data_IF_929106486937
#
_entry.id   IF_929106486937
#
_cell.length_a   1.000
_cell.length_b   1.000
_cell.length_c   1.000
_cell.angle_alpha   90.00
_cell.angle_beta   90.00
_cell.angle_gamma   90.00
#
_symmetry.space_group_name_H-M   'P 1'
#
loop_
_entity.id
_entity.type
_entity.pdbx_description
1 polymer ?
#
# COMPACT_ATOMS: atom_id res chain seq x y z
N UNK A 1 2.55 5.43 17.48
CA UNK A 1 2.76 4.78 16.18
C UNK A 1 2.06 3.64 15.78
N UNK A 2 2.89 2.47 16.27
CA UNK A 2 2.31 1.10 16.04
C UNK A 2 0.42 1.19 15.88
N UNK A 3 -0.08 1.63 16.70
CA UNK A 3 -1.63 1.48 16.49
C UNK A 3 -2.04 2.14 15.16
N UNK A 4 -1.46 3.60 14.59
CA UNK A 4 -1.84 4.45 13.77
C UNK A 4 -1.55 2.90 12.28
N UNK A 5 -0.42 2.54 12.94
CA UNK A 5 0.00 1.82 11.44
C UNK A 5 -0.96 0.21 11.18
N UNK A 6 -1.49 0.01 12.04
CA UNK A 6 -2.32 -1.05 12.63
C UNK A 6 -4.18 -0.56 11.75
N UNK A 7 -4.37 0.55 11.73
CA UNK A 7 -5.28 0.35 11.38
C UNK A 7 -5.25 0.82 9.44
N UNK A 8 -4.24 0.69 8.89
CA UNK A 8 -3.90 0.90 7.57
C UNK A 8 -3.80 -0.50 6.91
N UNK A 9 -4.16 -0.54 5.55
CA UNK A 9 -3.81 -1.91 4.56
C UNK A 9 -2.65 -2.97 4.79
N UNK A 10 -2.40 -3.78 5.47
CA UNK A 10 -1.28 -4.71 5.29
C UNK A 10 -0.59 -4.95 3.95
N UNK A 11 -0.95 -4.90 2.86
CA UNK A 11 -0.91 -4.94 1.77
C UNK A 11 -0.14 -3.78 1.34
N UNK A 12 -0.77 -2.73 1.75
CA UNK A 12 -0.18 -1.05 1.42
C UNK A 12 1.14 -0.74 2.54
N UNK A 13 0.81 -1.12 3.49
CA UNK A 13 2.32 -1.10 4.40
C UNK A 13 2.89 -1.81 4.21
N UNK A 14 3.12 -3.13 3.53
CA UNK A 14 4.37 -4.05 2.92
C UNK A 14 4.52 -3.77 2.17
N UNK A 15 4.29 -2.92 1.08
CA UNK A 15 4.16 -2.98 -0.26
C UNK A 15 4.89 -1.36 0.08
N UNK A 16 4.50 -0.27 0.41
CA UNK A 16 5.33 0.51 0.58
C UNK A 16 6.95 0.71 1.71
N UNK A 17 7.30 -0.62 2.26
CA UNK A 17 8.51 -1.15 2.81
C UNK A 17 9.15 -2.01 1.73
N UNK A 18 8.82 -2.49 1.24
CA UNK A 18 9.37 -3.00 -0.18
C UNK A 18 9.66 -1.73 -1.01
N UNK A 19 8.92 -1.46 -1.29
CA UNK A 19 9.52 -0.03 -2.75
C UNK A 19 10.48 0.92 -1.63
N UNK A 20 10.65 1.03 -0.68
CA UNK A 20 11.90 1.81 0.31
C UNK A 20 13.00 1.19 0.02
N UNK A 21 13.07 -0.24 0.65
CA UNK A 21 13.82 -1.10 0.66
C UNK A 21 14.77 -1.20 -0.58
N UNK A 22 13.84 -1.08 -1.95
CA UNK A 22 14.06 -1.44 -3.23
C UNK A 22 15.07 -0.56 -3.58
N UNK A 23 14.78 1.07 -2.97
CA UNK A 23 15.04 2.03 -3.35
C UNK A 23 16.74 2.31 -3.54
N UNK A 24 16.66 1.75 -2.41
CA UNK A 24 18.15 2.14 -1.62
C UNK A 24 19.38 1.31 -2.35
N UNK A 25 18.99 0.83 -3.18
CA UNK A 25 20.17 0.56 -3.96
C UNK A 25 20.21 0.74 -5.69
N UNK A 26 19.38 1.40 -5.54
CA UNK A 26 18.72 1.94 -7.39
C UNK A 26 18.69 2.75 -7.82
N UNK A 27 19.21 3.38 -9.06
CA UNK A 27 18.30 4.55 -9.38
C UNK A 27 17.68 5.25 -9.66
N UNK A 28 17.01 6.50 -9.27
CA UNK A 28 16.20 7.26 -9.07
C UNK A 28 15.56 6.67 -10.21
N UNK A 29 15.45 6.32 -11.49
CA UNK A 29 15.05 5.76 -12.75
C UNK A 29 14.45 4.79 -12.98
N UNK A 30 15.16 3.65 -11.94
CA UNK A 30 14.60 1.95 -11.61
C UNK A 30 13.62 2.06 -10.47
N UNK A 31 13.79 3.14 -9.61
CA UNK A 31 12.69 2.98 -8.15
C UNK A 31 11.63 3.40 -8.96
N UNK A 32 11.54 4.65 -9.40
CA UNK A 32 10.12 5.35 -10.59
C UNK A 32 9.42 4.19 -11.06
N UNK A 33 10.21 3.16 -12.01
CA UNK A 33 10.02 1.94 -12.62
C UNK A 33 9.55 0.55 -11.95
N UNK A 34 10.15 0.72 -11.10
CA UNK A 34 9.52 -0.21 -9.71
C UNK A 34 8.08 0.12 -9.21
N UNK A 35 7.90 1.14 -8.67
CA UNK A 35 6.87 1.72 -8.03
C UNK A 35 5.50 2.05 -9.47
N UNK A 36 6.17 2.45 -10.19
CA UNK A 36 4.99 2.34 -11.32
C UNK A 36 4.30 0.90 -11.61
N UNK A 37 4.81 -0.06 -11.71
CA UNK A 37 5.05 -1.50 -12.17
C UNK A 37 3.81 -1.77 -10.32
N UNK A 38 4.72 -1.65 -9.08
CA UNK A 38 4.04 -1.94 -7.93
C UNK A 38 2.46 -1.36 -7.59
N UNK A 39 2.67 -0.08 -8.39
CA UNK A 39 1.17 0.53 -8.59
C UNK A 39 -0.11 0.09 -9.19
N UNK A 40 0.84 -0.24 -10.82
CA UNK A 40 -0.30 -1.27 -11.19
C UNK A 40 -0.60 -2.75 -10.67
N UNK A 41 0.06 -2.80 -9.75
CA UNK A 41 -0.60 -4.67 -9.38
C UNK A 41 -1.36 -4.12 -7.92
N UNK A 42 -0.93 -3.31 -6.98
CA UNK A 42 -1.48 -2.77 -5.80
C UNK A 42 -2.60 -1.76 -6.09
N UNK A 43 -2.88 -0.92 -6.97
CA UNK A 43 -4.21 -0.59 -7.60
C UNK A 43 -5.42 -1.62 -8.07
N UNK A 44 -4.67 -2.88 -7.75
CA UNK A 44 -6.05 -4.56 -8.43
C UNK A 44 -5.88 -4.83 -7.37
N UNK A 45 -6.10 -4.08 -5.86
CA UNK A 45 -6.24 -4.93 -4.64
C UNK A 45 -7.17 -4.57 -4.06
N UNK A 46 -8.20 -5.90 -3.21
CA UNK A 46 -9.69 -5.46 -2.71
C UNK A 46 -9.20 -4.26 -1.26
N UNK A 47 -8.30 -4.45 -1.05
CA UNK A 47 -7.92 -2.72 -0.02
C UNK A 47 -7.98 -2.09 -0.62
N UNK A 48 -7.75 -1.76 -2.19
CA UNK A 48 -8.37 -0.17 -2.16
C UNK A 48 -9.35 -0.12 -2.33
N UNK A 49 -10.54 -1.01 -2.79
CA UNK A 49 -12.12 -1.09 -2.77
C UNK A 49 -12.28 -1.16 -1.35
N UNK A 50 -11.90 -1.59 -0.62
CA UNK A 50 -12.41 -1.84 0.72
C UNK A 50 -11.85 -0.07 1.27
N UNK A 51 -11.25 0.17 1.36
CA UNK A 51 -10.71 1.54 1.71
C UNK A 51 -11.54 2.86 0.95
N UNK A 52 -11.88 2.96 -0.05
CA UNK A 52 -12.92 3.50 -1.01
C UNK A 52 -14.02 3.51 0.03
N UNK A 53 -14.70 2.17 -0.18
CA UNK A 53 -16.09 2.22 0.48
C UNK A 53 -16.05 2.49 2.01
N UNK A 54 -15.04 2.50 2.29
CA UNK A 54 -14.99 2.67 4.25
C UNK A 54 -14.70 4.11 4.35
N UNK A 55 -14.02 4.86 3.59
CA UNK A 55 -14.20 6.31 3.08
C UNK A 55 -15.00 7.09 2.56
N UNK A 56 -16.16 6.62 2.02
CA UNK A 56 -16.96 6.98 1.38
C UNK A 56 -18.52 6.72 2.56
N UNK A 57 -18.49 5.77 3.20
CA UNK A 57 -19.22 5.48 4.56
C UNK A 57 -18.78 5.77 5.54
N UNK A 58 -17.90 6.68 6.11
CA UNK A 58 -16.93 7.45 7.08
C UNK A 58 -16.56 6.27 8.11
N UNK A 59 -16.38 4.90 8.21
CA UNK A 59 -16.09 3.78 8.94
C UNK A 59 -15.02 3.17 8.58
N UNK A 60 -13.89 2.87 9.61
CA UNK A 60 -12.82 2.32 9.80
C UNK A 60 -12.65 1.32 8.79
N UNK A 61 -12.66 1.28 7.79
CA UNK A 61 -11.79 -0.07 7.15
C UNK A 61 -11.24 -1.10 7.75
N UNK A 62 -11.78 -2.33 7.46
CA UNK A 62 -10.87 -3.57 7.98
C UNK A 62 -10.85 -4.43 7.04
N UNK A 63 -9.49 -4.54 6.99
CA UNK A 63 -8.86 -5.40 6.02
C UNK A 63 -8.69 -6.86 6.36
N UNK A 64 -8.89 -7.64 5.08
CA UNK A 64 -8.50 -9.13 6.06
C UNK A 64 -7.00 -9.23 5.86
N UNK A 65 -6.70 -9.98 6.84
CA UNK A 65 -5.17 -10.35 7.23
C UNK A 65 -4.95 -11.45 6.09
N UNK A 66 -3.67 -10.66 5.97
CA UNK A 66 -2.65 -11.39 4.94
C UNK A 66 -2.07 -12.76 5.39
#
# INVERSE_FOLDING_TARGET
MASLIAKKSPVAVQGTKEILNWSLGHSVRDSLRYTSVWNGGALQTDDVLVALQSETHKRMPTFEKL
#
